data_IF_480352147331
#
_entry.id   IF_480352147331
#
_cell.length_a   1.000
_cell.length_b   1.000
_cell.length_c   1.000
_cell.angle_alpha   90.00
_cell.angle_beta   90.00
_cell.angle_gamma   90.00
#
_symmetry.space_group_name_H-M   'P 1'
#
loop_
_entity.id
_entity.type
_entity.pdbx_description
1 polymer ?
#
# COMPACT_ATOMS: atom_id res chain seq x y z
N UNK A 1 49.95 1.84 31.69
CA UNK A 1 49.01 0.68 31.38
C UNK A 1 48.86 -0.01 32.76
N UNK A 2 47.68 0.15 32.95
CA UNK A 2 47.35 -1.05 34.83
C UNK A 2 45.98 -1.24 34.01
N UNK A 3 45.82 -3.11 34.31
CA UNK A 3 45.01 -3.70 34.07
C UNK A 3 43.95 -4.00 35.27
N UNK A 4 42.89 -3.37 35.69
CA UNK A 4 41.83 -3.45 36.37
C UNK A 4 41.29 -4.89 35.90
N UNK A 5 41.35 -6.12 36.62
CA UNK A 5 40.87 -7.11 36.53
C UNK A 5 39.77 -7.07 37.33
N UNK A 6 38.80 -6.97 36.89
CA UNK A 6 37.50 -7.12 37.52
C UNK A 6 37.17 -8.62 37.85
N UNK A 7 36.97 -8.44 39.67
CA UNK A 7 36.84 -10.46 39.69
C UNK A 7 35.19 -10.57 39.34
N UNK A 8 34.87 -11.65 38.96
CA UNK A 8 33.91 -12.39 38.51
C UNK A 8 33.59 -13.02 40.28
N UNK A 9 31.80 -12.51 39.97
CA UNK A 9 31.00 -13.13 41.30
C UNK A 9 31.17 -14.40 40.94
N UNK A 10 30.98 -14.68 42.37
CA UNK A 10 30.68 -16.45 42.35
C UNK A 10 29.50 -15.98 42.61
N UNK A 11 29.26 -17.33 40.90
CA UNK A 11 28.01 -17.89 41.04
C UNK A 11 27.75 -19.26 42.00
N UNK A 12 25.95 -18.77 42.25
CA UNK A 12 25.51 -20.22 43.37
C UNK A 12 25.03 -21.22 42.34
N UNK A 13 25.04 -22.52 42.55
CA UNK A 13 24.63 -23.32 41.57
C UNK A 13 23.45 -23.85 40.70
N UNK A 14 22.10 -22.91 40.98
CA UNK A 14 20.96 -23.18 41.41
C UNK A 14 20.23 -22.33 39.99
N UNK A 15 20.68 -21.58 39.43
CA UNK A 15 19.43 -20.27 38.41
C UNK A 15 20.35 -21.11 36.70
N UNK A 16 19.47 -22.02 37.01
CA UNK A 16 18.88 -22.05 34.82
C UNK A 16 18.27 -20.90 34.63
N UNK A 17 19.11 -20.20 34.77
CA UNK A 17 18.02 -19.14 33.94
C UNK A 17 17.70 -19.31 32.82
N UNK A 18 16.52 -19.95 32.27
CA UNK A 18 15.84 -19.82 31.27
C UNK A 18 15.84 -19.39 30.27
N UNK A 19 16.98 -19.14 29.52
CA UNK A 19 17.42 -17.90 28.59
C UNK A 19 16.51 -18.40 27.29
N UNK A 20 15.64 -17.44 26.80
CA UNK A 20 14.47 -17.78 25.51
C UNK A 20 16.03 -17.63 24.36
N UNK A 21 15.34 -18.44 23.71
CA UNK A 21 16.20 -18.43 22.14
C UNK A 21 16.14 -17.52 21.64
N UNK A 22 16.96 -16.79 20.68
CA UNK A 22 16.90 -15.65 19.45
C UNK A 22 16.07 -15.58 18.95
N UNK A 23 15.63 -16.58 17.85
CA UNK A 23 14.73 -16.74 17.28
C UNK A 23 13.27 -16.20 18.22
N UNK A 24 12.59 -16.96 19.10
CA UNK A 24 11.89 -16.25 20.20
C UNK A 24 11.65 -14.80 19.60
N UNK A 25 13.03 -14.58 20.63
CA UNK A 25 13.17 -13.00 20.89
C UNK A 25 12.61 -11.89 19.89
N UNK A 26 13.04 -12.64 18.41
CA UNK A 26 13.07 -12.04 16.75
C UNK A 26 11.47 -12.32 16.44
N UNK A 27 10.88 -13.54 17.20
CA UNK A 27 9.01 -13.41 16.88
C UNK A 27 8.87 -12.32 17.64
N UNK A 28 8.63 -12.39 18.76
CA UNK A 28 8.03 -11.17 20.12
C UNK A 28 8.78 -9.95 19.48
N UNK A 29 9.64 -9.26 19.39
CA UNK A 29 10.05 -7.92 19.20
C UNK A 29 9.59 -7.78 17.29
N UNK A 30 9.42 -8.38 16.21
CA UNK A 30 8.63 -8.61 15.40
C UNK A 30 7.81 -8.40 15.33
N UNK A 31 6.57 -8.29 16.50
CA UNK A 31 5.09 -8.19 17.03
C UNK A 31 4.88 -6.43 17.63
N UNK A 32 5.92 -6.42 17.99
CA UNK A 32 6.22 -4.83 18.26
C UNK A 32 5.92 -3.83 17.60
N UNK A 33 5.04 -2.48 17.57
CA UNK A 33 5.39 -1.42 17.15
C UNK A 33 6.62 -0.53 17.05
N UNK A 34 7.06 0.46 16.22
CA UNK A 34 8.18 1.39 15.87
C UNK A 34 8.64 1.96 17.62
N UNK A 35 7.94 2.35 18.58
CA UNK A 35 7.98 2.80 19.39
C UNK A 35 8.33 2.43 20.52
N UNK A 36 7.99 0.73 20.35
CA UNK A 36 8.46 -0.06 21.89
C UNK A 36 9.65 -0.74 21.61
N UNK A 37 9.55 -0.86 19.96
CA UNK A 37 11.54 -1.35 19.73
C UNK A 37 12.08 -0.35 19.94
N UNK A 38 11.70 0.77 20.03
CA UNK A 38 13.58 1.94 20.13
C UNK A 38 13.49 1.79 22.07
N UNK A 39 12.47 1.55 22.18
CA UNK A 39 12.19 1.53 24.13
C UNK A 39 13.07 -0.20 24.28
N UNK A 40 13.46 -0.88 23.49
CA UNK A 40 13.45 -2.50 23.52
C UNK A 40 15.13 -2.03 23.33
N UNK A 41 15.59 -1.09 22.24
CA UNK A 41 16.83 -0.92 21.96
C UNK A 41 17.85 -0.16 22.90
N UNK A 42 16.80 0.54 24.25
CA UNK A 42 17.68 1.00 25.37
C UNK A 42 17.77 0.48 26.40
N UNK A 43 16.87 -0.92 26.67
CA UNK A 43 16.80 -2.18 27.48
C UNK A 43 18.56 -2.53 27.36
N UNK A 44 19.20 -3.28 26.50
CA UNK A 44 20.50 -4.00 26.67
C UNK A 44 20.79 -4.30 25.04
N UNK A 45 21.75 -4.45 25.18
CA UNK A 45 22.63 -4.65 23.92
C UNK A 45 22.36 -5.33 23.01
N UNK A 46 21.81 -6.87 23.28
CA UNK A 46 21.05 -8.23 22.67
C UNK A 46 20.21 -7.15 21.93
N UNK A 47 18.85 -6.65 22.47
CA UNK A 47 17.68 -6.18 22.21
C UNK A 47 18.05 -5.21 21.03
N UNK A 48 18.97 -4.35 21.23
CA UNK A 48 19.77 -3.19 20.16
C UNK A 48 20.10 -3.76 19.48
N UNK A 49 20.92 -5.23 18.61
CA UNK A 49 21.36 -5.42 17.95
C UNK A 49 20.67 -6.46 17.19
N UNK A 50 19.33 -7.04 17.90
CA UNK A 50 18.19 -7.95 17.21
C UNK A 50 17.73 -6.79 16.15
N UNK A 51 16.96 -5.67 17.02
CA UNK A 51 16.41 -5.12 16.28
C UNK A 51 17.36 -4.18 15.13
N UNK A 52 18.56 -3.73 15.42
CA UNK A 52 19.28 -3.17 14.19
C UNK A 52 19.44 -4.20 13.06
N UNK A 53 19.75 -5.44 13.76
CA UNK A 53 20.10 -6.52 12.77
C UNK A 53 18.90 -6.60 11.91
N UNK A 54 18.04 -6.82 12.26
CA UNK A 54 16.63 -8.08 11.52
C UNK A 54 16.48 -7.29 10.49
N UNK A 55 16.42 -7.58 8.90
CA UNK A 55 15.28 -7.30 8.68
C UNK A 55 14.26 -6.79 8.34
N UNK A 56 13.74 -7.53 8.84
CA UNK A 56 11.82 -7.83 9.32
C UNK A 56 11.84 -6.94 9.80
N UNK A 57 12.44 -7.04 10.98
CA UNK A 57 11.83 -5.45 12.26
C UNK A 57 12.21 -4.55 11.63
N UNK A 58 13.20 -4.15 10.89
CA UNK A 58 13.70 -2.70 10.27
C UNK A 58 12.66 -2.47 9.33
N UNK A 59 12.08 -3.38 8.56
CA UNK A 59 10.92 -3.53 7.29
C UNK A 59 9.59 -2.92 8.21
N UNK A 60 9.55 -3.15 9.30
CA UNK A 60 8.03 -2.85 10.15
C UNK A 60 8.05 -1.64 10.63
N UNK A 61 9.26 -1.02 10.79
CA UNK A 61 9.54 -0.47 11.31
C UNK A 61 9.72 1.10 10.36
N UNK A 62 10.54 1.01 9.11
CA UNK A 62 10.18 1.41 7.79
C UNK A 62 8.67 1.68 7.12
N UNK A 63 7.95 0.96 7.38
CA UNK A 63 6.22 1.01 7.14
C UNK A 63 5.58 2.17 8.10
N UNK A 64 5.94 1.72 9.36
CA UNK A 64 5.43 3.00 10.07
C UNK A 64 6.05 3.95 10.16
N UNK A 65 7.28 4.28 9.57
CA UNK A 65 7.58 5.52 9.26
C UNK A 65 6.95 6.42 8.45
N UNK A 66 6.53 5.45 7.42
CA UNK A 66 6.04 5.75 5.90
C UNK A 66 4.78 5.48 5.95
N UNK A 67 4.00 5.25 6.73
CA UNK A 67 2.73 5.78 7.33
C UNK A 67 1.83 3.86 6.47
N UNK A 68 2.67 3.33 5.80
CA UNK A 68 2.22 1.84 5.43
C UNK A 68 1.79 0.81 6.03
N UNK A 69 1.07 0.11 5.59
CA UNK A 69 0.59 -1.46 5.81
C UNK A 69 1.44 -2.38 5.21
N UNK A 70 1.82 -3.56 5.61
CA UNK A 70 2.28 -4.66 4.85
C UNK A 70 1.26 -5.20 4.16
N UNK A 71 1.32 -5.69 2.74
CA UNK A 71 0.97 -5.87 2.03
C UNK A 71 0.69 -7.47 2.07
N UNK A 72 0.97 -8.16 3.35
CA UNK A 72 0.62 -9.65 3.54
C UNK A 72 1.49 -10.63 2.38
N UNK A 73 0.64 -11.57 2.60
CA UNK A 73 1.76 -12.90 2.44
C UNK A 73 1.42 -13.00 0.51
N UNK A 74 0.55 -11.99 -0.20
CA UNK A 74 0.86 -11.90 -1.62
C UNK A 74 1.80 -11.84 -2.30
N UNK A 75 3.02 -11.18 -1.13
CA UNK A 75 4.06 -11.15 -2.39
C UNK A 75 4.79 -12.03 -2.03
N UNK A 76 6.05 -11.85 -2.97
CA UNK A 76 6.67 -13.65 -2.81
C UNK A 76 8.22 -13.00 -2.31
N UNK A 77 8.45 -11.55 -2.11
CA UNK A 77 9.49 -10.55 -1.72
C UNK A 77 9.83 -11.30 -0.56
N UNK A 78 10.98 -11.78 -0.18
CA UNK A 78 11.65 -12.04 1.29
C UNK A 78 11.21 -10.32 1.77
N UNK A 79 11.18 -10.27 3.58
CA UNK A 79 11.53 -9.56 4.00
C UNK A 79 12.40 -8.54 4.12
N UNK A 80 13.78 -8.96 3.39
CA UNK A 80 14.94 -7.97 3.03
C UNK A 80 14.37 -6.82 1.68
N UNK A 81 14.04 -7.81 0.50
CA UNK A 81 13.89 -7.17 -0.91
C UNK A 81 12.50 -6.30 -0.73
N UNK A 82 11.97 -6.63 0.96
CA UNK A 82 10.68 -5.93 0.28
C UNK A 82 11.00 -4.67 1.56
N UNK A 83 11.72 -4.40 2.04
CA UNK A 83 12.86 -3.49 2.66
C UNK A 83 13.36 -2.73 1.76
N UNK A 84 14.16 -3.18 1.00
CA UNK A 84 14.90 -2.60 0.14
C UNK A 84 13.86 -1.75 -1.28
N UNK A 85 12.45 -2.81 -1.22
CA UNK A 85 11.71 -1.95 -2.78
C UNK A 85 10.95 -0.52 -1.44
N UNK A 86 11.24 -0.65 -0.32
CA UNK A 86 10.25 0.46 0.55
C UNK A 86 11.40 1.57 0.14
N UNK A 87 12.37 1.20 0.50
CA UNK A 87 13.26 2.46 0.89
C UNK A 87 13.88 3.50 -0.83
N UNK A 88 13.60 2.47 -1.66
CA UNK A 88 13.83 2.75 -3.21
C UNK A 88 12.66 3.51 -3.25
N UNK A 89 11.24 3.25 -2.69
CA UNK A 89 10.11 4.07 -3.13
C UNK A 89 10.07 5.45 -2.10
N UNK A 90 10.50 5.43 -1.17
CA UNK A 90 10.30 6.34 -0.25
C UNK A 90 11.44 7.15 -0.73
N UNK A 91 12.49 6.66 -0.76
CA UNK A 91 13.86 8.27 -1.95
C UNK A 91 13.37 8.35 -3.12
N UNK A 92 12.27 7.69 -4.28
CA UNK A 92 12.04 7.92 -5.30
C UNK A 92 11.20 9.26 -5.10
N UNK A 93 9.96 9.00 -4.38
CA UNK A 93 9.66 9.93 -3.79
C UNK A 93 9.54 11.15 -3.34
N UNK A 94 10.66 11.29 -2.17
CA UNK A 94 11.52 12.17 -1.78
C UNK A 94 11.91 13.16 -2.72
N UNK A 95 12.55 12.79 -3.77
CA UNK A 95 13.55 12.87 -5.02
C UNK A 95 12.80 13.25 -6.02
N UNK A 96 11.04 13.04 -6.30
CA UNK A 96 10.34 12.77 -7.70
C UNK A 96 10.99 12.06 -8.46
N UNK A 97 11.79 10.87 -8.09
CA UNK A 97 12.28 10.36 -9.39
C UNK A 97 11.30 8.73 -9.65
N UNK A 98 10.69 9.45 -10.52
CA UNK A 98 9.51 8.36 -11.32
C UNK A 98 10.07 7.55 -11.90
N UNK A 99 9.69 5.81 -11.55
CA UNK A 99 10.28 4.77 -12.46
C UNK A 99 10.14 4.39 -13.44
N UNK A 100 8.66 4.74 -14.18
CA UNK A 100 8.02 4.91 -15.61
C UNK A 100 7.31 6.56 -16.02
N UNK A 101 7.10 6.65 -16.69
CA UNK A 101 6.21 7.78 -17.45
C UNK A 101 5.43 6.79 -18.55
N UNK A 102 3.90 6.97 -18.58
CA UNK A 102 3.22 6.24 -19.29
C UNK A 102 2.42 7.70 -20.00
N UNK A 103 1.55 7.71 -21.49
CA UNK A 103 0.84 8.96 -21.84
C UNK A 103 -0.40 8.04 -22.16
N UNK A 104 -1.89 8.56 -21.75
CA UNK A 104 -3.25 8.27 -22.20
C UNK A 104 -3.25 8.98 -22.80
N UNK A 105 -4.02 8.85 -23.88
CA UNK A 105 -4.94 9.30 -24.84
C UNK A 105 -5.97 9.89 -23.85
N UNK A 106 -6.34 11.03 -23.75
CA UNK A 106 -7.47 11.30 -23.25
C UNK A 106 -8.36 10.63 -24.48
N UNK A 107 -9.43 10.46 -23.82
CA UNK A 107 -11.29 10.08 -24.60
C UNK A 107 -11.82 11.40 -25.14
N UNK A 108 -12.14 11.56 -25.21
CA UNK A 108 -13.53 12.88 -25.72
C UNK A 108 -14.58 12.99 -25.03
N UNK A 109 -14.05 12.86 -23.86
CA UNK A 109 -15.16 13.19 -22.38
C UNK A 109 -14.14 13.82 -21.01
N UNK A 110 -14.83 14.44 -20.44
CA UNK A 110 -14.64 15.49 -19.66
C UNK A 110 -14.74 14.13 -18.33
N UNK A 111 -15.14 13.46 -17.74
CA UNK A 111 -14.86 12.84 -16.72
C UNK A 111 -13.92 11.27 -16.65
N UNK A 112 -13.11 11.91 -15.35
CA UNK A 112 -12.23 11.06 -15.55
C UNK A 112 -11.79 10.93 -13.79
N UNK A 113 -11.23 9.75 -13.60
CA UNK A 113 -10.73 9.33 -12.16
C UNK A 113 -9.70 9.39 -11.82
N UNK A 114 -8.09 9.12 -10.98
CA UNK A 114 -7.14 8.31 -11.00
C UNK A 114 -7.20 7.86 -9.62
N UNK A 115 -7.02 6.57 -9.02
CA UNK A 115 -7.08 5.83 -8.13
C UNK A 115 -6.64 4.57 -7.77
N UNK A 116 -5.47 4.19 -7.05
CA UNK A 116 -5.09 3.12 -6.78
C UNK A 116 -4.32 2.16 -8.07
N UNK A 117 -3.68 3.48 -8.86
CA UNK A 117 -3.07 3.05 -10.25
C UNK A 117 -4.04 2.67 -11.02
N UNK A 118 -5.47 3.04 -10.96
CA UNK A 118 -6.52 2.47 -12.16
C UNK A 118 -6.84 4.46 -12.68
N UNK A 119 -7.11 3.85 -13.74
CA UNK A 119 -6.99 5.45 -14.46
C UNK A 119 -8.39 5.49 -14.88
N UNK A 120 -9.67 5.88 -14.55
CA UNK A 120 -10.57 5.69 -15.22
C UNK A 120 -11.70 6.71 -16.25
N UNK A 121 -12.21 6.66 -17.21
CA UNK A 121 -12.94 7.21 -18.20
C UNK A 121 -13.91 7.22 -18.13
N UNK A 122 -15.23 7.85 -18.40
CA UNK A 122 -16.22 8.22 -18.99
C UNK A 122 -16.58 7.55 -19.85
N UNK A 123 -17.76 6.91 -20.37
CA UNK A 123 -18.10 6.04 -21.99
C UNK A 123 -19.61 6.48 -22.28
N UNK A 124 -18.92 7.06 -23.47
CA UNK A 124 -21.02 7.09 -24.01
C UNK A 124 -20.69 6.42 -25.38
N UNK A 125 -21.95 5.75 -26.03
CA UNK A 125 -22.29 5.04 -26.73
C UNK A 125 -21.94 5.46 -28.12
N UNK A 126 -21.65 6.50 -28.31
CA UNK A 126 -21.58 7.62 -29.64
C UNK A 126 -21.16 8.74 -29.20
N UNK A 127 -20.16 9.81 -30.30
CA UNK A 127 -19.37 10.77 -29.82
C UNK A 127 -20.14 12.00 -28.82
N UNK A 128 -21.69 12.33 -29.23
CA UNK A 128 -22.10 13.28 -28.63
C UNK A 128 -23.00 12.66 -27.36
N UNK A 129 -23.55 11.39 -26.92
CA UNK A 129 -24.53 10.92 -26.25
C UNK A 129 -23.84 11.05 -24.55
N UNK A 130 -25.15 10.55 -24.01
CA UNK A 130 -24.53 10.76 -22.43
C UNK A 130 -23.68 9.67 -22.38
N UNK A 131 -23.12 10.12 -20.98
CA UNK A 131 -21.97 9.39 -20.17
C UNK A 131 -22.99 8.09 -19.75
N UNK A 132 -22.74 6.67 -19.83
CA UNK A 132 -23.28 5.81 -19.16
C UNK A 132 -22.94 4.17 -18.97
N UNK A 133 -21.37 4.80 -19.42
CA UNK A 133 -20.73 3.59 -18.89
C UNK A 133 -19.23 4.47 -18.35
N UNK A 134 -18.08 3.41 -18.22
CA UNK A 134 -17.05 3.75 -17.82
C UNK A 134 -16.01 2.93 -18.04
N UNK A 135 -14.88 3.15 -19.00
CA UNK A 135 -13.87 2.32 -19.06
C UNK A 135 -12.32 2.77 -18.31
N UNK A 136 -11.55 1.68 -18.30
CA UNK A 136 -10.88 1.31 -16.91
C UNK A 136 -9.64 1.07 -17.83
N UNK A 137 -8.39 1.78 -16.96
CA UNK A 137 -6.97 1.31 -17.44
C UNK A 137 -6.12 1.36 -16.22
N UNK A 138 -5.53 -0.32 -15.94
CA UNK A 138 -4.98 -0.43 -14.80
C UNK A 138 -3.39 0.09 -15.20
N UNK A 139 -2.70 1.31 -14.54
CA UNK A 139 -1.31 1.26 -15.03
C UNK A 139 -0.65 0.37 -14.42
N UNK A 140 0.96 0.23 -15.85
CA UNK A 140 1.62 -0.64 -15.13
C UNK A 140 2.00 -0.31 -13.85
N UNK A 141 3.10 -1.53 -13.07
CA UNK A 141 2.99 -1.14 -11.70
C UNK A 141 4.18 -2.29 -11.70
N UNK A 142 5.84 -2.00 -11.29
CA UNK A 142 6.73 -3.36 -11.26
C UNK A 142 6.62 -3.48 -10.13
N UNK A 143 6.24 -2.97 -9.09
CA UNK A 143 5.99 -3.27 -7.93
C UNK A 143 5.06 -4.62 -7.94
N UNK A 144 3.64 -4.84 -8.49
CA UNK A 144 2.52 -5.77 -8.95
C UNK A 144 3.21 -6.48 -9.69
N UNK A 145 4.27 -7.09 -10.62
CA UNK A 145 4.70 -7.03 -11.77
C UNK A 145 3.79 -7.28 -12.38
N UNK A 146 3.28 -6.02 -13.31
CA UNK A 146 2.75 -5.89 -13.86
C UNK A 146 2.98 -5.05 -14.82
N UNK A 147 3.72 -5.22 -15.94
CA UNK A 147 4.39 -4.47 -16.72
C UNK A 147 3.48 -3.98 -18.02
N UNK A 148 2.61 -4.15 -18.68
CA UNK A 148 1.45 -4.08 -19.37
C UNK A 148 0.10 -3.48 -18.62
N UNK A 149 -0.32 -2.45 -19.22
CA UNK A 149 -1.58 -1.80 -18.87
C UNK A 149 -2.81 -2.79 -18.89
N UNK A 150 -3.60 -3.49 -17.96
CA UNK A 150 -4.65 -3.77 -18.04
C UNK A 150 -6.19 -2.98 -18.09
N UNK A 151 -6.87 -3.37 -19.46
CA UNK A 151 -8.04 -2.79 -19.92
C UNK A 151 -9.36 -3.00 -19.91
N UNK A 152 -10.25 -2.51 -18.98
CA UNK A 152 -11.65 -3.31 -19.28
C UNK A 152 -12.55 -2.12 -19.07
N UNK A 153 -13.87 -2.37 -19.55
CA UNK A 153 -15.18 -1.71 -19.47
C UNK A 153 -16.14 -2.35 -19.35
N UNK A 154 -17.61 -0.98 -19.06
CA UNK A 154 -18.67 -1.21 -18.80
C UNK A 154 -19.65 -0.25 -19.24
N UNK A 155 -19.91 -0.27 -20.79
CA UNK A 155 -20.54 -0.03 -21.53
C UNK A 155 -22.12 1.01 -21.07
N UNK A 156 -22.41 0.20 -20.44
CA UNK A 156 -23.30 1.09 -19.56
C UNK A 156 -23.61 0.32 -18.36
N UNK A 157 -24.14 1.64 -17.76
CA UNK A 157 -24.07 0.86 -15.69
C UNK A 157 -25.79 1.01 -15.31
N UNK A 158 -26.97 1.36 -16.25
CA UNK A 158 -27.97 1.21 -16.16
C UNK A 158 -28.46 2.51 -16.05
N UNK A 159 -28.12 3.28 -15.94
CA UNK A 159 -28.33 4.93 -15.88
C UNK A 159 -28.34 6.01 -16.87
N UNK A 160 -29.33 7.05 -16.95
CA UNK A 160 -29.77 7.83 -17.71
C UNK A 160 -27.99 8.77 -18.01
N UNK A 161 -27.28 9.73 -17.26
CA UNK A 161 -26.33 9.66 -17.46
C UNK A 161 -25.59 10.15 -16.36
N UNK A 162 -24.17 9.71 -16.53
CA UNK A 162 -23.29 9.80 -15.15
C UNK A 162 -23.31 11.33 -15.33
N UNK A 163 -23.18 12.14 -14.33
CA UNK A 163 -22.30 13.80 -14.06
C UNK A 163 -20.72 13.70 -13.55
N UNK A 164 -20.83 12.64 -12.50
CA UNK A 164 -19.71 12.61 -12.13
C UNK A 164 -19.63 11.03 -11.50
N UNK A 165 -17.84 10.44 -10.84
CA UNK A 165 -18.28 9.33 -10.52
C UNK A 165 -16.64 9.21 -9.72
N UNK A 166 -16.81 8.76 -8.05
CA UNK A 166 -15.56 8.12 -7.61
C UNK A 166 -15.43 6.46 -7.83
N UNK A 167 -14.09 6.01 -7.31
CA UNK A 167 -13.81 4.79 -6.96
C UNK A 167 -13.04 4.23 -5.79
N UNK A 168 -13.03 3.26 -5.46
CA UNK A 168 -12.14 2.38 -4.22
C UNK A 168 -11.59 1.02 -4.89
N UNK A 169 -10.80 0.96 -6.13
CA UNK A 169 -10.37 -0.22 -6.72
C UNK A 169 -10.59 -1.38 -5.27
N UNK A 170 -9.87 -1.05 -4.45
CA UNK A 170 -9.48 -1.90 -3.21
C UNK A 170 -10.22 -2.45 -2.24
N UNK A 171 -11.71 -2.30 -2.64
CA UNK A 171 -12.83 -2.18 -1.98
C UNK A 171 -13.94 -2.97 -3.07
N UNK A 172 -13.49 -2.84 -4.37
CA UNK A 172 -14.22 -2.95 -5.70
C UNK A 172 -15.58 -2.26 -5.85
N UNK A 173 -15.10 -1.25 -5.43
CA UNK A 173 -16.14 -0.14 -5.07
C UNK A 173 -16.18 1.34 -6.51
N UNK A 174 -17.06 1.64 -6.91
CA UNK A 174 -17.82 2.27 -7.69
C UNK A 174 -19.00 3.63 -7.19
N UNK A 175 -18.60 5.04 -7.12
CA UNK A 175 -20.10 5.81 -6.37
C UNK A 175 -20.54 6.68 -7.95
N UNK A 176 -21.86 6.61 -8.11
CA UNK A 176 -22.31 7.04 -9.04
C UNK A 176 -22.62 8.71 -8.94
N UNK A 177 -22.43 9.87 -9.20
CA UNK A 177 -23.48 10.76 -9.59
C UNK A 177 -24.15 10.75 -10.08
N UNK A 178 -25.61 10.98 -10.97
CA UNK A 178 -26.35 10.71 -12.23
C UNK A 178 -27.10 11.67 -12.14
N UNK A 179 -27.47 12.34 -13.13
CA UNK A 179 -28.69 12.83 -13.47
C UNK A 179 -30.06 12.25 -13.58
N UNK A 180 -31.13 12.15 -12.92
CA UNK A 180 -32.04 11.91 -12.79
C UNK A 180 -32.74 12.53 -14.30
N UNK A 181 -33.25 12.24 -15.40
CA UNK A 181 -34.60 12.70 -15.93
C UNK A 181 -35.38 12.43 -15.07
N UNK A 182 -36.33 13.07 -15.02
CA UNK A 182 -38.29 12.68 -14.51
C UNK A 182 -38.54 12.26 -15.83
N UNK A 183 -39.73 11.21 -15.20
CA UNK A 183 -40.62 10.43 -16.56
C UNK A 183 -41.36 11.57 -17.17
N UNK A 184 -41.21 11.77 -18.51
CA UNK A 184 -41.88 12.32 -19.10
C UNK A 184 -43.40 12.92 -17.87
N UNK A 185 -43.79 13.57 -17.52
CA UNK A 185 -45.24 13.35 -17.15
C UNK A 185 -46.09 13.15 -18.76
N UNK A 186 -46.25 11.93 -18.31
CA UNK A 186 -47.80 11.32 -19.36
C UNK A 186 -48.72 12.52 -19.53
N UNK A 187 -48.73 13.04 -20.85
CA UNK A 187 -49.65 14.00 -20.78
C UNK A 187 -51.26 13.58 -20.79
N UNK A 188 -51.60 13.39 -20.14
CA UNK A 188 -52.96 13.30 -20.36
C UNK A 188 -53.86 14.34 -19.45
N UNK A 189 -54.13 15.00 -20.65
CA UNK A 189 -54.68 16.45 -20.60
C UNK A 189 -54.43 17.13 -22.10
N UNK A 190 -55.00 16.99 -23.31
CA UNK A 190 -56.28 17.19 -23.56
C UNK A 190 -57.45 16.44 -24.53
#
# INVERSE_FOLDING_TARGET
>A
MSNHKRKRGQNSPNDESVTLPEEILHLILSNLNFKDLVTCCLVCLLFNDLVRESKAIQYISELEIAGLVDGGSASTLSASDRLNELLVVQHNWTYLKFRSTHTVRRPNNSLWELFGGVLAFGRSEWSDGPTTGISFIQLPSQVRGQLEPRRWEHKNLGVNRIRDFGMDPSQDLVVLIIMRTEPESVMSGI
#
